data_IF_495885893331
#
_entry.id   IF_495885893331
#
_cell.length_a   1.000
_cell.length_b   1.000
_cell.length_c   1.000
_cell.angle_alpha   90.00
_cell.angle_beta   90.00
_cell.angle_gamma   90.00
#
_symmetry.space_group_name_H-M   'P 1'
#
loop_
_entity.id
_entity.type
_entity.pdbx_description
1 polymer ?
#
# COMPACT_ATOMS: atom_id res chain seq x y z
N UNK A 1 3.69 -10.74 -8.02
CA UNK A 1 3.58 -9.81 -8.84
C UNK A 1 4.13 -10.38 -10.55
N UNK A 2 3.21 -9.50 -11.13
CA UNK A 2 3.56 -9.65 -12.74
C UNK A 2 3.44 -8.60 -13.78
N UNK A 3 4.63 -8.38 -14.19
CA UNK A 3 4.89 -7.03 -15.39
C UNK A 3 4.29 -7.38 -16.64
N UNK A 4 3.30 -6.31 -16.53
CA UNK A 4 2.08 -6.46 -18.16
C UNK A 4 2.00 -4.98 -18.77
N UNK A 5 1.53 -4.94 -19.51
CA UNK A 5 1.45 -3.89 -20.83
C UNK A 5 -0.39 -3.49 -20.39
N UNK A 6 -0.54 -1.82 -20.61
CA UNK A 6 -2.30 -1.85 -20.28
C UNK A 6 -3.53 -2.80 -21.24
N UNK A 7 -2.87 -3.45 -22.36
CA UNK A 7 -3.43 -4.23 -22.97
C UNK A 7 -4.20 -5.33 -22.00
N UNK A 8 -2.68 -5.90 -21.69
CA UNK A 8 -3.06 -7.12 -20.77
C UNK A 8 -4.09 -6.87 -19.11
N UNK A 9 -4.38 -5.63 -18.90
CA UNK A 9 -4.20 -5.64 -17.96
C UNK A 9 -5.97 -6.36 -17.13
N UNK A 10 -6.92 -5.98 -17.97
CA UNK A 10 -8.00 -6.31 -17.86
C UNK A 10 -8.26 -7.80 -17.74
N UNK A 11 -7.37 -8.23 -18.39
CA UNK A 11 -7.08 -10.03 -18.77
C UNK A 11 -6.60 -10.30 -17.46
N UNK A 12 -5.50 -9.96 -17.15
CA UNK A 12 -4.72 -10.60 -15.81
C UNK A 12 -5.29 -10.43 -14.67
N UNK A 13 -6.08 -9.29 -14.20
CA UNK A 13 -7.17 -8.66 -13.39
C UNK A 13 -8.39 -9.63 -12.69
N UNK A 14 -8.96 -9.80 -13.87
CA UNK A 14 -10.01 -10.56 -13.48
C UNK A 14 -9.69 -12.32 -13.43
N UNK A 15 -8.43 -12.67 -14.36
CA UNK A 15 -8.01 -14.00 -13.80
C UNK A 15 -7.45 -13.93 -12.61
N UNK A 16 -6.62 -13.06 -12.21
CA UNK A 16 -6.27 -13.47 -11.29
C UNK A 16 -7.44 -13.19 -9.77
N UNK A 17 -8.27 -12.31 -10.22
CA UNK A 17 -9.63 -12.61 -8.78
C UNK A 17 -10.04 -14.31 -8.99
N UNK A 18 -10.07 -14.67 -10.18
CA UNK A 18 -11.19 -15.58 -10.59
C UNK A 18 -9.58 -16.99 -9.68
N UNK A 19 -8.88 -16.78 -10.03
CA UNK A 19 -7.90 -17.79 -9.20
C UNK A 19 -7.57 -17.20 -7.72
N UNK A 20 -8.79 -16.73 -7.35
CA UNK A 20 -8.70 -16.43 -5.65
C UNK A 20 -7.94 -15.16 -5.04
N UNK A 21 -7.14 -14.33 -5.52
CA UNK A 21 -6.85 -12.87 -5.36
C UNK A 21 -7.46 -12.35 -4.37
N UNK A 22 -7.27 -12.27 -3.17
CA UNK A 22 -8.10 -11.12 -2.19
C UNK A 22 -7.57 -10.10 -2.68
N UNK A 23 -6.61 -9.31 -3.22
CA UNK A 23 -6.72 -8.19 -4.10
C UNK A 23 -5.58 -7.89 -5.11
N UNK A 24 -5.98 -7.09 -5.98
CA UNK A 24 -5.03 -6.51 -7.16
C UNK A 24 -4.80 -5.28 -7.13
N UNK A 25 -3.63 -4.76 -7.14
CA UNK A 25 -3.06 -3.13 -7.34
C UNK A 25 -2.31 -2.93 -8.59
N UNK A 26 -2.28 -2.08 -9.41
CA UNK A 26 -1.60 -1.31 -10.22
C UNK A 26 -0.43 -0.41 -9.98
N UNK A 27 0.61 -0.74 -10.23
CA UNK A 27 1.80 -0.25 -9.91
C UNK A 27 2.69 -0.08 -11.21
N UNK A 28 3.22 1.80 -10.90
CA UNK A 28 4.38 2.03 -11.79
C UNK A 28 5.98 1.39 -11.63
N UNK A 29 5.96 0.81 -12.96
CA UNK A 29 7.41 -0.14 -13.25
C UNK A 29 8.32 0.68 -13.31
N UNK A 30 8.43 2.38 -13.49
CA UNK A 30 9.27 3.00 -14.36
C UNK A 30 9.42 4.38 -13.89
N UNK A 31 8.86 4.39 -13.07
CA UNK A 31 8.47 6.11 -12.60
C UNK A 31 8.42 7.00 -14.08
N UNK A 32 7.05 6.60 -14.36
CA UNK A 32 6.53 7.54 -15.75
C UNK A 32 5.23 8.01 -15.26
N UNK A 33 5.13 9.69 -15.36
CA UNK A 33 4.47 10.28 -14.47
C UNK A 33 2.93 10.53 -15.57
N UNK A 34 2.02 10.29 -15.23
CA UNK A 34 0.87 10.07 -15.46
C UNK A 34 0.06 11.56 -14.91
N UNK A 35 0.04 11.88 -16.70
CA UNK A 35 -1.07 13.57 -16.59
C UNK A 35 -2.56 13.02 -16.45
N UNK A 36 -2.62 14.62 -16.35
CA UNK A 36 -4.48 14.71 -15.66
C UNK A 36 -4.93 14.24 -17.26
N UNK A 37 -5.90 12.92 -16.76
CA UNK A 37 -6.64 12.61 -18.06
C UNK A 37 -7.91 12.55 -18.56
N UNK A 38 -8.42 12.38 -19.72
CA UNK A 38 -9.72 12.95 -19.87
C UNK A 38 -10.99 12.36 -19.27
N UNK A 39 -11.84 13.11 -18.83
CA UNK A 39 -13.08 12.71 -18.02
C UNK A 39 -13.33 11.33 -18.75
N UNK A 40 -13.42 10.94 -17.46
CA UNK A 40 -13.60 9.40 -17.76
C UNK A 40 -13.12 7.80 -17.92
N UNK A 41 -11.23 8.76 -18.17
CA UNK A 41 -10.36 8.00 -18.79
C UNK A 41 -9.47 7.06 -17.38
N UNK A 42 -9.08 5.86 -17.31
CA UNK A 42 -7.76 5.83 -16.41
C UNK A 42 -6.97 5.21 -16.79
N UNK A 43 -6.07 6.03 -17.41
CA UNK A 43 -4.75 5.61 -18.40
C UNK A 43 -3.75 4.59 -17.25
N UNK A 44 -3.25 3.59 -17.86
CA UNK A 44 -2.13 2.71 -17.14
C UNK A 44 -1.17 3.26 -17.79
N UNK A 45 0.51 3.14 -16.83
CA UNK A 45 1.41 2.96 -17.32
C UNK A 45 1.57 2.27 -18.27
N UNK A 46 2.48 2.52 -19.66
CA UNK A 46 3.19 1.85 -20.47
C UNK A 46 3.56 0.49 -19.96
N UNK A 47 4.53 0.40 -19.36
CA UNK A 47 4.73 -0.94 -18.04
C UNK A 47 4.07 -0.98 -16.77
N UNK A 48 3.42 -1.33 -16.63
CA UNK A 48 2.69 -1.50 -14.87
C UNK A 48 2.95 -2.73 -13.99
N UNK A 49 3.51 -2.87 -13.14
CA UNK A 49 3.34 -3.93 -12.44
C UNK A 49 2.19 -4.39 -11.69
N UNK A 50 1.35 -5.41 -11.65
CA UNK A 50 0.35 -5.81 -11.41
C UNK A 50 0.53 -6.75 -10.12
N UNK A 51 0.32 -6.50 -9.08
CA UNK A 51 0.51 -6.97 -7.77
C UNK A 51 -0.93 -7.73 -7.16
N UNK A 52 -0.48 -8.59 -6.56
CA UNK A 52 -1.97 -9.85 -6.62
C UNK A 52 -1.71 -10.55 -5.14
N UNK A 53 -2.49 -10.14 -4.16
CA UNK A 53 -2.30 -10.85 -2.74
C UNK A 53 -2.98 -11.72 -2.78
N UNK A 54 -2.87 -13.25 -2.01
CA UNK A 54 -3.59 -14.12 -1.77
C UNK A 54 -3.17 -14.36 -0.59
N UNK A 55 -4.23 -15.26 0.00
CA UNK A 55 -3.69 -16.22 1.54
C UNK A 55 -2.56 -17.11 1.32
N UNK A 56 -2.47 -16.85 2.83
CA UNK A 56 -1.34 -18.20 2.70
C UNK A 56 -0.30 -19.18 3.04
N UNK A 57 -1.63 -19.71 2.61
CA UNK A 57 -1.53 -21.04 2.14
C UNK A 57 -2.22 -21.64 0.99
N UNK A 58 -2.38 -20.59 0.05
CA UNK A 58 -2.08 -20.79 -1.26
C UNK A 58 -0.94 -21.58 -1.74
N UNK A 59 -1.35 -22.61 -2.54
CA UNK A 59 -0.51 -23.16 -3.77
C UNK A 59 0.22 -23.12 -4.55
N UNK A 60 1.33 -22.09 -4.79
CA UNK A 60 1.82 -21.06 -6.10
C UNK A 60 1.71 -22.28 -7.08
N UNK A 61 2.50 -23.32 -6.93
CA UNK A 61 2.16 -24.05 -8.27
C UNK A 61 1.02 -24.25 -8.91
N UNK A 62 0.07 -24.68 -8.19
CA UNK A 62 -1.24 -24.79 -8.22
C UNK A 62 -2.04 -23.58 -9.29
N UNK A 63 -1.33 -22.34 -8.29
CA UNK A 63 -2.07 -20.93 -8.67
C UNK A 63 -1.41 -20.61 -10.18
N UNK A 64 0.10 -20.55 -10.16
CA UNK A 64 0.49 -20.01 -11.56
C UNK A 64 -0.09 -21.17 -12.85
N UNK A 65 -0.03 -22.58 -12.77
CA UNK A 65 -0.56 -22.99 -13.77
C UNK A 65 -1.85 -22.92 -13.91
N UNK A 66 -3.04 -22.62 -12.86
CA UNK A 66 -4.82 -21.99 -13.28
C UNK A 66 -4.33 -21.34 -14.21
N UNK A 67 -3.62 -19.77 -13.52
CA UNK A 67 -3.50 -18.50 -13.66
C UNK A 67 -3.04 -18.96 -15.66
N UNK A 68 -2.44 -19.44 -15.93
CA UNK A 68 -1.71 -19.39 -16.96
C UNK A 68 -2.41 -20.44 -17.84
N UNK A 69 -3.62 -21.48 -17.51
CA UNK A 69 -4.75 -21.20 -18.11
C UNK A 69 -5.77 -20.98 -19.03
N UNK A 70 -6.08 -20.07 -18.01
CA UNK A 70 -7.23 -18.69 -18.03
C UNK A 70 -6.79 -17.97 -19.05
N UNK A 71 -4.97 -17.51 -18.71
CA UNK A 71 -4.80 -16.42 -19.57
C UNK A 71 -4.22 -16.87 -21.06
N UNK A 72 -4.41 -17.99 -21.37
CA UNK A 72 -4.20 -18.25 -22.75
C UNK A 72 -2.46 -19.16 -22.53
N UNK A 73 -2.14 -19.32 -21.86
CA UNK A 73 -0.68 -19.93 -21.90
C UNK A 73 0.49 -19.11 -20.68
N UNK A 74 1.66 -19.22 -21.84
CA UNK A 74 3.00 -17.95 -20.92
C UNK A 74 2.73 -17.20 -20.19
N UNK A 75 2.72 -16.93 -18.77
CA UNK A 75 2.86 -16.23 -18.02
C UNK A 75 4.20 -14.85 -18.48
N UNK A 76 3.64 -13.31 -18.18
CA UNK A 76 4.83 -12.99 -18.47
C UNK A 76 5.57 -12.79 -17.10
N UNK A 77 6.52 -11.79 -17.37
CA UNK A 77 7.78 -12.07 -16.39
C UNK A 77 7.07 -11.75 -14.77
N UNK A 78 7.54 -12.73 -13.94
CA UNK A 78 6.55 -12.54 -12.24
C UNK A 78 7.61 -13.05 -11.74
N UNK A 79 7.15 -12.34 -10.57
CA UNK A 79 7.90 -12.72 -8.87
C UNK A 79 6.97 -13.23 -7.99
N UNK A 80 6.79 -14.29 -7.13
CA UNK A 80 6.04 -14.71 -5.81
C UNK A 80 7.11 -14.48 -4.99
N UNK A 81 6.38 -14.13 -3.81
CA UNK A 81 7.02 -13.45 -2.62
C UNK A 81 5.89 -13.98 -1.09
N UNK A 82 6.67 -15.12 -0.27
CA UNK A 82 5.35 -15.15 0.83
C UNK A 82 5.81 -13.75 1.51
N UNK A 83 4.92 -13.30 2.04
CA UNK A 83 4.84 -12.10 2.77
C UNK A 83 4.48 -12.48 4.39
N UNK A 84 5.26 -12.42 5.51
CA UNK A 84 4.69 -13.04 6.71
C UNK A 84 3.83 -12.09 7.47
N UNK A 85 3.02 -12.85 7.96
CA UNK A 85 1.78 -12.05 8.71
C UNK A 85 2.52 -11.08 9.95
N UNK A 86 1.81 -9.79 9.65
CA UNK A 86 2.75 -8.64 10.50
C UNK A 86 1.60 -7.94 10.78
N UNK A 87 1.59 -7.63 12.39
CA UNK A 87 0.08 -6.60 13.19
C UNK A 87 0.55 -5.37 12.27
N UNK A 88 0.33 -5.15 11.13
CA UNK A 88 0.22 -3.72 10.41
C UNK A 88 0.33 -2.37 11.13
N UNK A 89 -1.09 -2.71 11.71
CA UNK A 89 -1.97 -1.38 13.06
C UNK A 89 -0.81 -1.07 13.96
N UNK A 90 -0.18 -2.06 14.33
CA UNK A 90 0.21 -1.80 15.40
C UNK A 90 2.05 -1.21 14.94
N UNK A 91 2.64 -2.08 13.96
CA UNK A 91 3.93 -1.78 13.44
C UNK A 91 4.12 -0.48 12.82
N UNK A 92 2.65 0.50 12.26
CA UNK A 92 2.86 1.77 12.03
C UNK A 92 2.92 2.44 14.02
N UNK A 93 2.34 2.00 14.80
CA UNK A 93 2.34 2.59 16.21
C UNK A 93 3.73 2.65 16.85
N UNK A 94 4.55 1.82 16.45
CA UNK A 94 5.68 2.03 17.32
C UNK A 94 6.65 3.44 16.51
N UNK A 95 6.39 3.80 15.34
CA UNK A 95 6.98 4.64 14.54
C UNK A 95 6.51 6.31 15.08
N UNK A 96 5.41 6.61 15.70
CA UNK A 96 5.29 7.27 16.13
C UNK A 96 5.26 7.84 17.80
N UNK A 97 6.35 8.78 17.57
CA UNK A 97 6.84 8.91 19.45
C UNK A 97 6.01 10.32 19.40
N UNK A 98 6.29 10.55 20.78
CA UNK A 98 5.65 12.49 21.21
C UNK A 98 6.95 13.42 20.44
N UNK A 99 5.94 14.83 20.08
CA UNK A 99 6.83 15.43 19.07
C UNK A 99 6.79 16.72 19.78
N UNK A 100 7.77 17.42 20.37
CA UNK A 100 7.43 18.72 20.68
C UNK A 100 7.44 19.87 19.26
N UNK A 101 6.33 20.53 19.07
CA UNK A 101 6.07 21.93 18.87
C UNK A 101 6.45 23.05 19.62
N UNK A 102 7.36 24.21 18.98
CA UNK A 102 7.94 25.28 19.33
C UNK A 102 8.41 24.34 20.99
N UNK A 103 8.12 26.14 21.61
CA UNK A 103 8.54 25.73 23.41
C UNK A 103 7.74 24.88 24.13
N UNK A 104 6.36 24.94 24.02
CA UNK A 104 5.73 24.35 25.17
C UNK A 104 4.53 23.38 24.93
N UNK A 105 4.33 23.15 23.71
CA UNK A 105 3.35 22.25 22.70
C UNK A 105 4.14 20.60 22.63
N UNK A 106 3.26 19.59 23.06
CA UNK A 106 3.68 18.66 22.66
C UNK A 106 2.62 17.88 22.39
N UNK A 107 2.32 16.98 21.04
CA UNK A 107 1.78 16.04 20.15
C UNK A 107 1.99 15.15 20.91
N UNK A 108 1.30 14.19 21.96
CA UNK A 108 1.46 12.71 22.21
C UNK A 108 0.37 11.86 21.86
N UNK A 109 0.86 10.35 21.30
CA UNK A 109 0.08 9.65 20.89
C UNK A 109 -0.56 8.94 22.19
N UNK A 110 -2.06 8.80 22.38
CA UNK A 110 -2.63 8.29 23.25
C UNK A 110 -1.48 6.39 24.15
N UNK A 111 -1.09 5.63 23.49
CA UNK A 111 0.16 4.65 24.02
C UNK A 111 1.64 5.36 24.70
N UNK A 112 1.28 6.85 24.50
CA UNK A 112 3.14 7.30 25.13
C UNK A 112 2.76 8.40 26.22
N UNK A 113 3.14 8.40 27.26
CA UNK A 113 3.45 9.40 28.03
C UNK A 113 4.04 11.03 27.72
N UNK A 114 3.36 11.77 28.62
CA UNK A 114 3.59 12.99 27.88
C UNK A 114 5.28 13.26 28.24
N UNK A 115 6.18 13.50 27.74
CA UNK A 115 7.82 13.85 28.10
C UNK A 115 7.94 15.08 28.72
N UNK A 116 7.20 16.06 28.76
CA UNK A 116 6.74 17.12 30.14
C UNK A 116 5.50 17.34 30.00
N UNK A 117 5.47 16.58 31.36
CA UNK A 117 3.95 16.68 31.97
C UNK A 117 3.53 18.26 32.17
N UNK A 118 4.26 19.07 32.82
CA UNK A 118 3.76 20.60 33.16
C UNK A 118 3.78 21.46 31.30
N UNK A 119 4.24 20.63 30.69
CA UNK A 119 3.69 21.50 29.25
C UNK A 119 2.61 21.67 28.64
N UNK A 120 2.03 21.92 27.65
CA UNK A 120 0.58 21.79 26.81
C UNK A 120 1.00 20.49 25.95
N UNK A 121 0.09 19.26 26.50
CA UNK A 121 0.33 18.25 25.93
C UNK A 121 -1.33 18.15 24.82
N UNK A 122 -1.10 17.88 23.87
CA UNK A 122 -2.20 17.49 22.96
C UNK A 122 -2.38 16.00 22.87
N UNK A 123 -3.24 15.29 23.18
CA UNK A 123 -3.25 13.72 22.91
C UNK A 123 -4.15 13.58 21.46
N UNK A 124 -3.47 13.35 20.76
CA UNK A 124 -3.96 13.10 18.87
C UNK A 124 -3.03 11.72 18.39
N UNK A 125 -4.17 10.62 17.78
CA UNK A 125 -3.99 9.37 17.55
C UNK A 125 -3.61 10.05 16.08
N UNK A 126 -2.49 9.48 15.37
CA UNK A 126 -2.30 9.10 13.76
C UNK A 126 -3.15 8.81 13.00
N UNK A 127 -3.81 9.14 11.91
CA UNK A 127 -4.84 8.58 11.37
C UNK A 127 -6.19 9.35 11.53
N UNK A 128 -6.49 9.52 12.48
CA UNK A 128 -7.70 10.22 13.53
C UNK A 128 -7.99 11.08 12.84
N UNK A 129 -7.12 12.51 12.77
CA UNK A 129 -7.58 13.76 11.88
C UNK A 129 -5.84 14.00 11.44
N UNK A 130 -6.42 15.10 10.59
CA UNK A 130 -5.25 15.74 9.80
C UNK A 130 -4.66 16.88 10.80
N UNK A 131 -3.20 17.21 11.01
CA UNK A 131 -2.75 17.67 11.90
C UNK A 131 -1.86 17.55 12.87
N UNK A 132 -1.77 16.29 12.63
CA UNK A 132 -0.87 14.94 13.81
C UNK A 132 0.34 15.17 13.69
N UNK A 133 1.29 16.22 13.22
CA UNK A 133 2.79 16.86 13.35
C UNK A 133 3.88 16.16 12.52
N UNK A 134 3.29 15.16 11.76
CA UNK A 134 4.15 14.58 10.65
C UNK A 134 3.93 15.20 9.45
N UNK A 135 3.00 16.15 8.97
CA UNK A 135 2.80 17.05 7.75
C UNK A 135 3.72 18.52 7.89
N UNK A 136 4.67 19.02 7.37
CA UNK A 136 5.46 20.29 7.32
C UNK A 136 4.79 21.35 8.17
N UNK A 137 3.56 21.46 7.20
CA UNK A 137 2.49 22.87 7.72
C UNK A 137 2.23 22.59 9.21
N UNK A 138 1.65 21.59 9.90
CA UNK A 138 1.61 21.34 11.42
C UNK A 138 2.61 21.83 12.20
N UNK A 139 4.19 21.52 11.50
CA UNK A 139 5.52 21.59 12.17
C UNK A 139 5.96 23.20 12.48
N UNK A 140 5.30 23.92 11.67
CA UNK A 140 5.88 25.40 11.74
C UNK A 140 4.76 26.29 12.80
#
# INVERSE_FOLDING_TARGET
RLAITPEQAETYEDALLEVGAVSVTFMDAEDQPIFEPDLGTTPLWSRTHLLALFEADTDETALLAHLALLTGGDLPEHHVEEIADQDWERSWMDNFQPMRFGRRLWIVPSWHAAPEPDAVNLLLDPGLAFGTGTHPTTAL
#
